data_IF_011167036199
#
_entry.id   IF_011167036199
#
_cell.length_a   1.000
_cell.length_b   1.000
_cell.length_c   1.000
_cell.angle_alpha   90.00
_cell.angle_beta   90.00
_cell.angle_gamma   90.00
#
_symmetry.space_group_name_H-M   'P 1'
#
loop_
_entity.id
_entity.type
_entity.pdbx_description
1 polymer ?
#
# COMPACT_ATOMS: atom_id res chain seq x y z
N UNK A 1 -8.44 22.13 26.73
CA UNK A 1 -8.26 20.07 26.07
C UNK A 1 -8.63 20.05 24.54
N UNK A 2 -9.87 20.67 24.31
CA UNK A 2 -10.11 20.43 22.51
C UNK A 2 -9.60 21.08 21.36
N UNK A 3 -8.69 22.48 21.70
CA UNK A 3 -8.12 23.14 21.11
C UNK A 3 -6.74 22.23 20.84
N UNK A 4 -5.92 21.48 21.65
CA UNK A 4 -4.71 21.14 21.35
C UNK A 4 -5.04 19.70 20.87
N UNK A 5 -5.79 19.04 21.41
CA UNK A 5 -6.63 17.70 20.58
C UNK A 5 -6.69 18.20 18.98
N UNK A 6 -7.34 19.33 18.59
CA UNK A 6 -7.65 19.28 17.28
C UNK A 6 -6.30 19.79 16.56
N UNK A 7 -5.75 20.42 17.07
CA UNK A 7 -4.42 20.96 16.62
C UNK A 7 -2.96 19.52 17.05
N UNK A 8 -3.11 18.78 17.39
CA UNK A 8 -2.61 17.71 17.31
C UNK A 8 -3.26 16.47 16.16
N UNK A 9 -4.76 16.53 16.07
CA UNK A 9 -4.88 15.56 14.96
C UNK A 9 -4.77 16.16 13.61
N UNK A 10 -4.77 17.45 13.60
CA UNK A 10 -4.49 18.19 12.44
C UNK A 10 -3.48 18.12 11.91
N UNK A 11 -2.47 18.81 12.88
CA UNK A 11 -0.60 18.07 12.73
C UNK A 11 -0.30 17.05 12.17
N UNK A 12 -1.19 15.78 13.17
CA UNK A 12 -1.03 14.35 12.48
C UNK A 12 -1.74 14.26 11.35
N UNK A 13 -2.90 14.99 10.53
CA UNK A 13 -3.37 14.81 9.66
C UNK A 13 -2.36 15.57 8.52
N UNK A 14 -1.69 16.14 8.61
CA UNK A 14 -0.58 17.24 7.79
C UNK A 14 0.59 16.16 7.74
N UNK A 15 0.90 15.69 8.44
CA UNK A 15 1.95 14.48 8.69
C UNK A 15 1.72 13.86 8.16
N UNK A 16 0.68 13.73 6.81
CA UNK A 16 0.61 12.73 6.15
C UNK A 16 1.79 12.15 5.25
N UNK A 17 2.07 10.76 5.32
CA UNK A 17 3.10 10.49 4.21
C UNK A 17 2.86 10.82 2.45
N UNK A 18 1.95 11.73 2.14
CA UNK A 18 1.99 12.44 1.33
C UNK A 18 3.01 13.54 0.80
N UNK A 19 3.87 14.16 2.07
CA UNK A 19 5.44 14.68 1.87
C UNK A 19 6.41 13.43 1.49
N UNK A 20 6.95 14.15 0.21
CA UNK A 20 7.69 13.31 -0.94
C UNK A 20 8.74 12.21 -0.15
N UNK A 21 8.68 11.70 0.85
CA UNK A 21 9.49 10.77 2.08
C UNK A 21 10.21 9.62 0.99
N UNK A 22 11.70 9.48 0.71
CA UNK A 22 12.20 8.30 0.32
C UNK A 22 12.02 6.93 0.78
N UNK A 23 11.30 6.89 2.02
CA UNK A 23 10.62 5.86 2.77
C UNK A 23 9.06 5.58 2.04
N UNK A 24 8.15 6.66 1.83
CA UNK A 24 6.92 6.03 1.17
C UNK A 24 6.80 5.77 -0.45
N UNK A 25 8.40 6.42 -1.13
CA UNK A 25 8.25 5.71 -2.76
C UNK A 25 8.95 4.53 -2.15
N UNK A 26 9.95 3.75 -1.84
CA UNK A 26 10.19 2.47 -1.41
C UNK A 26 8.68 1.37 -1.23
N UNK A 27 8.06 1.79 0.08
CA UNK A 27 7.18 1.27 0.24
C UNK A 27 5.50 1.12 -1.06
N UNK A 28 5.85 2.42 -1.66
CA UNK A 28 5.08 2.18 -2.88
C UNK A 28 5.67 1.33 -3.98
N UNK A 29 6.88 0.99 -4.26
CA UNK A 29 8.11 0.60 -4.99
C UNK A 29 7.14 -1.09 -5.01
N UNK A 30 7.45 -1.35 -3.48
CA UNK A 30 6.96 -2.78 -3.01
C UNK A 30 6.07 -2.72 -2.66
N UNK A 31 4.84 -2.45 -3.55
CA UNK A 31 3.56 -3.18 -3.14
C UNK A 31 2.96 -2.96 -1.60
N UNK A 32 3.78 -2.01 -0.74
CA UNK A 32 3.47 -1.92 0.38
C UNK A 32 2.45 -1.29 0.66
N UNK A 33 2.84 0.06 0.14
CA UNK A 33 2.06 2.10 0.16
C UNK A 33 0.61 1.57 -0.52
N UNK A 34 -0.83 2.07 0.06
CA UNK A 34 -1.63 1.95 -0.83
C UNK A 34 -1.57 2.69 -2.23
N UNK A 35 -2.56 1.90 -3.30
CA UNK A 35 -2.62 2.15 -4.23
C UNK A 35 -2.98 3.97 -4.46
N UNK A 36 -2.69 4.40 -5.48
CA UNK A 36 -2.47 5.86 -6.01
C UNK A 36 -3.56 5.88 -7.21
N UNK A 37 -4.16 4.64 -8.16
CA UNK A 37 -4.67 5.16 -9.45
C UNK A 37 -5.78 6.25 -9.31
N UNK A 38 -6.49 6.34 -8.73
CA UNK A 38 -7.66 7.04 -8.53
C UNK A 38 -7.49 8.84 -8.18
N UNK A 39 -6.18 8.91 -7.55
CA UNK A 39 -5.41 10.60 -7.36
C UNK A 39 -4.71 10.32 -8.94
N UNK A 40 -4.00 9.50 -9.43
CA UNK A 40 -3.42 9.79 -10.57
C UNK A 40 -4.42 10.46 -11.43
N UNK A 41 -5.63 9.81 -11.70
CA UNK A 41 -6.66 9.98 -12.59
C UNK A 41 -7.07 11.58 -12.40
N UNK A 42 -8.04 11.75 -11.33
CA UNK A 42 -8.06 12.97 -11.09
C UNK A 42 -6.97 14.38 -11.12
N UNK A 43 -5.88 14.16 -11.22
CA UNK A 43 -4.89 15.08 -11.36
C UNK A 43 -4.58 14.92 -13.12
N UNK A 44 -4.89 13.98 -13.75
CA UNK A 44 -4.52 14.11 -14.97
C UNK A 44 -5.71 14.45 -15.66
N UNK A 45 -6.76 14.20 -15.27
CA UNK A 45 -8.25 14.90 -15.39
C UNK A 45 -8.19 16.55 -15.29
N UNK A 46 -7.30 16.35 -14.31
CA UNK A 46 -7.42 18.24 -13.68
C UNK A 46 -6.48 18.84 -14.90
N UNK A 47 -5.74 18.44 -15.16
CA UNK A 47 -3.96 18.93 -16.06
C UNK A 47 -4.52 18.14 -18.13
N UNK A 48 -5.62 17.93 -18.13
CA UNK A 48 -5.62 17.10 -19.25
C UNK A 48 -4.94 16.70 -20.49
N UNK A 49 -4.10 15.67 -18.95
CA UNK A 49 -2.86 14.56 -19.16
C UNK A 49 -3.59 13.08 -20.43
N UNK A 50 -1.86 12.60 -20.65
CA UNK A 50 -2.77 11.53 -20.81
C UNK A 50 -3.70 10.37 -20.23
N UNK A 51 -3.31 10.38 -19.34
CA UNK A 51 -4.35 9.11 -18.18
C UNK A 51 -6.05 9.50 -18.64
N UNK A 52 -6.19 10.96 -19.02
CA UNK A 52 -7.35 11.56 -18.83
C UNK A 52 -8.52 10.71 -19.21
N UNK A 53 -8.61 10.60 -20.48
CA UNK A 53 -9.58 9.72 -21.58
C UNK A 53 -9.53 8.62 -20.62
N UNK A 54 -8.72 7.87 -20.17
CA UNK A 54 -8.61 6.18 -20.00
C UNK A 54 -9.64 5.94 -18.98
N UNK A 55 -10.58 5.01 -19.33
CA UNK A 55 -11.37 4.58 -17.98
C UNK A 55 -10.58 4.14 -16.93
N UNK A 56 -10.80 4.24 -15.90
CA UNK A 56 -10.41 3.99 -14.22
C UNK A 56 -9.84 2.85 -14.08
N UNK A 57 -10.44 1.46 -14.98
CA UNK A 57 -9.72 0.25 -14.50
C UNK A 57 -8.48 0.17 -15.17
N UNK A 58 -8.45 0.62 -16.56
CA UNK A 58 -6.95 1.08 -17.32
C UNK A 58 -5.95 1.56 -16.43
N UNK A 59 -5.91 2.76 -15.65
CA UNK A 59 -5.36 3.49 -15.02
C UNK A 59 -4.81 2.51 -13.59
N UNK A 60 -6.15 1.98 -13.02
CA UNK A 60 -5.92 0.91 -12.02
C UNK A 60 -4.49 -0.53 -12.47
N UNK A 61 -5.06 -0.60 -13.67
CA UNK A 61 -4.23 -1.87 -14.46
C UNK A 61 -3.03 -1.55 -14.82
N UNK A 62 -2.48 -0.13 -15.40
CA UNK A 62 -1.31 -0.06 -15.35
C UNK A 62 -0.09 0.45 -14.40
N UNK A 63 -1.26 1.12 -13.33
CA UNK A 63 -0.65 0.99 -11.85
C UNK A 63 -0.16 0.04 -11.13
N UNK A 64 -1.00 -0.99 -10.85
CA UNK A 64 -0.52 -2.40 -11.18
C UNK A 64 0.99 -2.91 -11.69
N UNK A 65 0.83 -3.29 -13.06
CA UNK A 65 1.69 -3.47 -13.72
C UNK A 65 3.05 -2.91 -13.41
N UNK A 66 3.31 -1.24 -13.36
CA UNK A 66 4.06 -0.40 -13.09
C UNK A 66 4.88 -0.93 -11.78
N UNK A 67 4.12 -1.32 -10.63
CA UNK A 67 4.49 -1.60 -9.15
C UNK A 67 5.27 -3.15 -9.74
N UNK A 68 4.60 -4.04 -10.59
CA UNK A 68 4.76 -5.56 -10.29
C UNK A 68 6.22 -5.21 -10.71
N UNK A 69 6.51 -5.12 -11.85
CA UNK A 69 7.51 -4.57 -12.82
C UNK A 69 8.52 -3.88 -12.21
N UNK A 70 8.41 -2.93 -11.42
CA UNK A 70 9.53 -2.11 -10.19
C UNK A 70 9.93 -3.43 -9.27
N UNK A 71 8.95 -4.10 -8.64
CA UNK A 71 9.27 -5.53 -7.74
C UNK A 71 10.08 -6.50 -8.85
N UNK A 72 9.81 -6.80 -9.46
CA UNK A 72 10.82 -7.81 -10.44
C UNK A 72 11.85 -7.72 -10.75
N UNK A 73 12.28 -5.57 -11.05
CA UNK A 73 13.61 -5.28 -11.58
C UNK A 73 14.44 -5.41 -10.46
N UNK A 74 13.66 -5.34 -9.31
CA UNK A 74 14.61 -5.27 -8.36
C UNK A 74 15.04 -6.43 -7.79
N UNK A 75 14.02 -7.64 -7.81
CA UNK A 75 14.33 -8.90 -7.44
C UNK A 75 15.69 -9.43 -8.66
N UNK A 76 15.65 -9.09 -9.65
CA UNK A 76 16.86 -9.27 -10.72
C UNK A 76 18.28 -8.90 -10.56
N UNK A 77 17.60 -7.59 -10.08
CA UNK A 77 19.15 -6.59 -9.38
C UNK A 77 19.41 -7.16 -8.50
N UNK A 78 19.13 -7.72 -7.28
CA UNK A 78 19.29 -8.49 -5.91
C UNK A 78 20.39 -9.48 -6.56
N UNK A 79 19.47 -10.77 -7.64
CA UNK A 79 20.26 -12.04 -8.46
C UNK A 79 21.04 -11.49 -8.46
N UNK A 80 21.62 -10.38 -9.59
CA UNK A 80 22.83 -10.00 -9.91
C UNK A 80 23.49 -9.80 -9.15
N UNK A 81 23.62 -9.42 -7.59
CA UNK A 81 24.56 -8.48 -7.26
C UNK A 81 25.45 -10.46 -6.40
N UNK A 82 24.09 -10.78 -5.61
CA UNK A 82 24.26 -11.88 -4.76
C UNK A 82 25.16 -13.65 -5.54
N UNK A 83 24.89 -13.24 -6.48
CA UNK A 83 24.91 -14.63 -7.78
C UNK A 83 23.52 -15.70 -7.60
N UNK A 84 23.70 -16.05 -8.48
CA UNK A 84 22.53 -17.68 -8.56
C UNK A 84 22.50 -18.75 -7.08
N UNK A 85 23.77 -18.93 -7.12
CA UNK A 85 24.05 -19.50 -5.93
C UNK A 85 22.74 -19.18 -4.35
N UNK A 86 23.11 -17.90 -3.91
CA UNK A 86 23.02 -17.62 -3.23
C UNK A 86 21.74 -16.99 -2.90
N UNK A 87 20.92 -16.60 -3.84
CA UNK A 87 19.83 -16.20 -4.07
C UNK A 87 18.67 -17.25 -3.70
N UNK A 88 18.95 -18.40 -4.89
CA UNK A 88 18.50 -19.82 -4.62
C UNK A 88 18.41 -20.53 -3.21
N UNK A 89 19.78 -20.56 -2.74
CA UNK A 89 19.25 -21.10 -1.28
C UNK A 89 18.98 -20.27 -0.18
N UNK A 90 18.90 -18.85 -0.09
CA UNK A 90 17.72 -17.87 0.68
C UNK A 90 16.57 -18.30 -0.02
N UNK A 91 16.23 -18.56 -1.30
CA UNK A 91 14.81 -18.11 -1.75
C UNK A 91 14.26 -17.20 -1.93
N UNK A 92 15.24 -16.29 -2.40
CA UNK A 92 15.32 -14.79 -2.15
C UNK A 92 13.67 -14.79 -3.11
N UNK A 93 13.37 -15.73 -4.29
CA UNK A 93 12.18 -15.50 -5.68
C UNK A 93 11.22 -15.66 -4.27
N UNK A 94 10.96 -16.71 -3.43
CA UNK A 94 9.94 -16.60 -2.08
C UNK A 94 8.93 -15.42 -1.82
N UNK A 95 10.48 -14.84 -1.10
CA UNK A 95 10.13 -13.34 -0.59
C UNK A 95 9.43 -12.74 -1.82
N UNK A 96 10.23 -12.22 -2.99
CA UNK A 96 9.12 -11.26 -3.89
C UNK A 96 8.23 -11.80 -4.37
N UNK A 97 8.13 -13.11 -4.68
CA UNK A 97 6.86 -13.24 -5.12
C UNK A 97 5.78 -13.13 -4.13
N UNK A 98 6.15 -13.12 -2.84
CA UNK A 98 5.27 -13.11 -1.72
C UNK A 98 4.82 -11.61 -1.53
N UNK A 99 5.49 -10.83 -1.93
CA UNK A 99 5.43 -9.36 -2.16
C UNK A 99 4.31 -9.15 -3.05
N UNK A 100 4.76 -9.72 -4.24
CA UNK A 100 4.06 -9.31 -5.51
C UNK A 100 2.52 -9.88 -5.34
N UNK A 101 2.12 -11.29 -4.66
CA UNK A 101 1.36 -11.57 -4.40
C UNK A 101 0.33 -10.85 -3.56
N UNK A 102 1.10 -10.47 -2.13
CA UNK A 102 0.61 -9.62 -1.13
C UNK A 102 -0.19 -8.48 -1.78
N UNK A 103 0.84 -7.78 -2.27
CA UNK A 103 0.51 -6.24 -2.81
C UNK A 103 -0.70 -6.80 -3.79
N UNK A 104 -0.59 -7.88 -4.59
CA UNK A 104 -1.95 -7.72 -5.99
C UNK A 104 -3.11 -7.47 -4.94
N UNK A 105 -2.71 -8.44 -3.75
CA UNK A 105 -4.40 -8.88 -3.45
C UNK A 105 -4.82 -7.56 -2.59
N UNK A 106 -3.69 -6.55 -2.26
CA UNK A 106 -3.83 -5.79 -0.95
C UNK A 106 -4.47 -4.62 -2.15
N UNK A 107 -3.99 -4.60 -3.49
CA UNK A 107 -4.56 -3.47 -4.52
C UNK A 107 -5.82 -3.77 -4.46
N UNK A 108 -6.09 -4.71 -5.11
CA UNK A 108 -7.49 -5.38 -6.19
C UNK A 108 -8.57 -5.13 -5.40
N UNK A 109 -8.04 -4.95 -3.61
CA UNK A 109 -9.34 -5.49 -2.58
C UNK A 109 -9.65 -3.86 -1.99
N UNK A 110 -8.33 -3.39 -2.35
CA UNK A 110 -8.48 -1.64 -2.43
C UNK A 110 -9.65 -1.11 -3.78
N UNK A 111 -9.27 -1.64 -4.96
CA UNK A 111 -9.72 -0.99 -5.91
C UNK A 111 -11.40 -1.54 -5.80
N UNK A 112 -11.79 -2.81 -5.60
CA UNK A 112 -13.00 -3.72 -5.48
C UNK A 112 -13.94 -2.73 -4.62
N UNK A 113 -13.37 -2.23 -3.45
CA UNK A 113 -14.14 -1.84 -2.58
C UNK A 113 -14.34 -0.01 -2.42
N UNK A 114 -13.20 0.86 -3.20
CA UNK A 114 -13.10 2.09 -3.63
C UNK A 114 -13.39 2.30 -4.85
N UNK A 115 -13.88 1.55 -5.95
CA UNK A 115 -14.17 1.61 -7.08
C UNK A 115 -15.21 2.88 -7.97
N UNK A 116 -15.89 3.09 -6.73
CA UNK A 116 -17.36 3.49 -7.11
C UNK A 116 -17.87 4.91 -6.31
N UNK A 117 -16.98 4.74 -4.80
CA UNK A 117 -17.21 5.45 -4.10
C UNK A 117 -16.58 6.41 -3.07
N UNK A 118 -16.78 7.64 -2.15
CA UNK A 118 -15.72 8.25 -1.68
C UNK A 118 -16.02 7.16 -0.22
N UNK A 119 -14.56 7.34 0.50
CA UNK A 119 -14.48 6.34 1.87
C UNK A 119 -15.43 6.59 2.97
N UNK A 120 -16.12 7.73 2.77
CA UNK A 120 -17.08 8.04 3.76
C UNK A 120 -18.86 7.60 3.72
N UNK A 121 -18.61 6.55 2.61
CA UNK A 121 -20.24 6.65 1.79
C UNK A 121 -19.69 4.54 2.53
N UNK A 122 -18.85 4.46 2.00
CA UNK A 122 -18.76 3.27 2.03
C UNK A 122 -19.41 1.38 3.41
N UNK A 123 -19.89 1.10 3.71
CA UNK A 123 -20.34 0.61 4.39
C UNK A 123 -19.03 0.12 5.37
N UNK A 124 -19.53 0.02 6.69
CA UNK A 124 -18.78 -0.65 7.82
C UNK A 124 -17.62 -1.99 7.72
N UNK A 125 -18.55 -2.50 7.15
CA UNK A 125 -18.39 -4.09 6.63
C UNK A 125 -18.02 -4.38 6.13
N UNK A 126 -17.72 -3.68 4.70
CA UNK A 126 -16.75 -3.66 3.49
C UNK A 126 -15.04 -2.95 4.06
N UNK A 127 -15.27 -1.99 4.91
CA UNK A 127 -14.24 -1.40 5.60
C UNK A 127 -13.04 -2.06 6.64
N UNK A 128 -13.68 -2.96 7.18
CA UNK A 128 -13.30 -4.41 8.34
C UNK A 128 -12.78 -5.41 7.27
N UNK A 129 -13.68 -5.42 5.70
CA UNK A 129 -13.18 -6.53 5.09
C UNK A 129 -11.85 -5.93 4.52
N UNK A 130 -11.62 -4.86 4.23
CA UNK A 130 -10.18 -4.16 3.47
C UNK A 130 -9.29 -4.25 4.32
N UNK A 131 -9.83 -3.57 5.65
CA UNK A 131 -8.82 -3.99 7.00
C UNK A 131 -7.90 -5.11 7.55
N UNK A 132 -8.62 -6.00 7.59
CA UNK A 132 -8.47 -7.25 7.56
C UNK A 132 -7.62 -7.99 6.32
N UNK A 133 -7.87 -7.78 5.05
CA UNK A 133 -7.13 -8.36 4.12
C UNK A 133 -5.44 -7.55 4.01
N UNK A 134 -6.28 -5.92 4.42
CA UNK A 134 -4.57 -5.39 4.49
C UNK A 134 -3.96 -5.88 5.57
N UNK A 135 -4.29 -6.39 6.90
CA UNK A 135 -3.23 -6.72 7.72
C UNK A 135 -3.03 -8.12 7.47
N UNK A 136 -3.64 -8.74 7.15
CA UNK A 136 -3.08 -10.10 6.46
C UNK A 136 -1.74 -10.02 5.90
N UNK A 137 -2.21 -9.28 4.78
CA UNK A 137 -0.92 -8.92 4.08
C UNK A 137 0.29 -8.51 4.51
N UNK A 138 0.26 -7.76 5.18
CA UNK A 138 1.55 -7.35 6.45
C UNK A 138 1.64 -8.26 7.34
N UNK A 139 0.97 -9.04 8.08
CA UNK A 139 1.04 -9.84 9.01
C UNK A 139 2.18 -10.85 8.13
N UNK A 140 1.62 -11.46 6.85
CA UNK A 140 2.64 -12.28 5.70
C UNK A 140 4.37 -11.87 5.61
N UNK A 141 3.99 -10.36 5.32
CA UNK A 141 5.54 -10.07 4.98
C UNK A 141 6.17 -9.53 6.19
N UNK A 142 5.62 -9.41 7.07
CA UNK A 142 6.50 -9.41 9.28
C UNK A 142 7.08 -10.19 9.23
N UNK A 143 6.21 -11.67 8.81
CA UNK A 143 7.40 -12.88 9.05
C UNK A 143 8.85 -12.83 8.61
N UNK A 144 8.82 -12.35 7.29
CA UNK A 144 10.54 -12.56 6.70
C UNK A 144 10.93 -11.99 7.20
N UNK A 145 10.75 -10.55 8.21
CA UNK A 145 11.47 -9.63 9.13
C UNK A 145 12.68 -10.36 10.43
N UNK A 146 11.89 -11.41 11.23
CA UNK A 146 12.24 -12.40 11.84
C UNK A 146 12.81 -13.25 11.14
N UNK A 147 13.12 -13.96 10.28
CA UNK A 147 13.90 -15.07 8.94
C UNK A 147 15.15 -14.00 9.10
N UNK A 148 15.61 -12.97 8.85
CA UNK A 148 17.09 -12.41 9.01
C UNK A 148 17.95 -12.23 10.25
N UNK A 149 17.31 -12.47 11.25
CA UNK A 149 18.51 -12.89 12.13
C UNK A 149 19.01 -14.12 12.45
N UNK A 150 18.15 -14.64 11.84
CA UNK A 150 18.22 -16.29 11.82
C UNK A 150 19.30 -17.03 10.73
N UNK A 151 19.03 -16.21 9.68
CA UNK A 151 19.95 -16.35 8.77
C UNK A 151 21.62 -15.44 9.11
N UNK A 152 21.43 -14.33 9.53
CA UNK A 152 22.52 -14.00 9.63
C UNK A 152 23.42 -14.90 10.91
N UNK A 153 22.48 -15.77 12.22
CA UNK A 153 23.07 -16.56 13.20
C UNK A 153 23.76 -18.11 12.33
N UNK A 154 22.81 -18.27 11.46
CA UNK A 154 23.30 -19.57 10.63
C UNK A 154 24.32 -19.46 9.64
N UNK A 155 24.45 -18.34 9.16
CA UNK A 155 25.70 -17.44 8.37
C UNK A 155 27.14 -17.73 9.66
N UNK A 156 27.23 -17.22 10.39
CA UNK A 156 28.15 -17.00 11.32
C UNK A 156 28.49 -18.40 11.68
N UNK A 157 27.52 -19.70 12.05
CA UNK A 157 27.74 -20.88 12.38
C UNK A 157 28.39 -21.88 11.03
N UNK A 158 28.01 -21.49 9.50
CA UNK A 158 28.06 -22.25 8.86
C UNK A 158 27.05 -23.46 8.47
N UNK A 159 25.77 -23.15 8.74
CA UNK A 159 24.58 -24.00 9.08
C UNK A 159 24.22 -23.43 7.73
N UNK A 160 23.63 -24.47 6.76
CA UNK A 160 22.57 -24.51 5.93
C UNK A 160 21.29 -23.41 6.31
N UNK A 161 20.69 -22.34 5.43
CA UNK A 161 19.49 -21.90 6.15
C UNK A 161 18.17 -22.52 6.60
N UNK A 162 18.13 -23.18 5.81
CA UNK A 162 16.42 -24.24 6.05
C UNK A 162 17.04 -25.40 6.53
N UNK A 163 18.33 -25.75 7.45
CA UNK A 163 17.88 -27.55 7.34
C UNK A 163 16.79 -28.18 8.32
N UNK A 164 16.53 -27.53 9.67
CA UNK A 164 15.83 -27.31 11.18
C UNK A 164 14.81 -26.96 11.54
N UNK A 165 14.36 -26.15 10.19
CA UNK A 165 12.25 -25.68 10.15
C UNK A 165 12.86 -24.66 11.01
N UNK A 166 13.85 -24.26 11.67
CA UNK A 166 13.80 -22.72 12.80
C UNK A 166 13.24 -21.60 11.94
N UNK A 167 14.40 -21.59 10.73
CA UNK A 167 13.44 -20.49 9.91
C UNK A 167 12.09 -20.26 9.54
N UNK A 168 11.48 -21.31 9.15
CA UNK A 168 9.97 -21.29 9.01
C UNK A 168 9.49 -21.12 9.92
N UNK A 169 9.94 -21.64 11.32
CA UNK A 169 8.80 -21.24 12.28
C UNK A 169 9.27 -19.96 13.26
N UNK A 170 10.39 -19.24 12.54
CA UNK A 170 10.41 -18.20 12.94
C UNK A 170 9.39 -17.03 12.51
N UNK A 171 9.29 -17.62 10.96
CA UNK A 171 8.49 -16.77 10.02
C UNK A 171 6.96 -17.15 10.51
N UNK A 172 6.62 -18.21 10.47
CA UNK A 172 5.19 -18.82 11.18
C UNK A 172 4.68 -18.25 12.79
N UNK A 173 5.66 -18.32 13.19
CA UNK A 173 5.18 -17.47 15.24
C UNK A 173 5.34 -15.52 14.52
N UNK A 174 5.91 -15.27 13.95
CA UNK A 174 6.08 -13.59 13.86
C UNK A 174 5.02 -13.66 12.95
N UNK A 175 4.64 -13.75 11.45
CA UNK A 175 3.10 -13.74 11.14
C UNK A 175 1.92 -14.28 11.82
N UNK A 176 2.14 -15.43 12.55
CA UNK A 176 0.67 -15.61 13.15
C UNK A 176 0.72 -14.48 14.42
N UNK A 177 1.69 -13.96 15.19
CA UNK A 177 1.39 -12.89 16.29
C UNK A 177 1.14 -11.68 15.22
N UNK A 178 1.65 -11.08 13.91
CA UNK A 178 0.85 -9.89 13.93
C UNK A 178 -0.56 -10.10 12.89
N UNK A 179 -0.60 -11.34 12.45
CA UNK A 179 -2.14 -11.56 12.10
C UNK A 179 -3.16 -11.81 13.40
N UNK A 180 -2.79 -11.81 14.29
CA UNK A 180 -3.59 -11.87 15.66
C UNK A 180 -3.86 -10.19 16.06
N UNK A 181 -2.54 -9.37 15.82
CA UNK A 181 -2.46 -8.49 16.79
C UNK A 181 -3.20 -7.51 15.43
N UNK A 182 -3.06 -7.68 14.02
CA UNK A 182 -4.12 -7.10 13.10
C UNK A 182 -5.47 -7.40 12.93
N UNK A 183 -5.66 -9.08 13.29
CA UNK A 183 -7.19 -8.64 13.31
C UNK A 183 -8.05 -7.63 14.63
N UNK A 184 -7.34 -8.11 15.61
CA UNK A 184 -7.33 -7.62 16.79
C UNK A 184 -7.45 -5.81 16.28
N UNK A 185 -6.35 -4.89 15.62
CA UNK A 185 -6.72 -3.55 15.39
C UNK A 185 -7.46 -3.93 14.34
N UNK A 186 -7.88 -4.41 13.51
CA UNK A 186 -9.10 -3.98 12.43
C UNK A 186 -10.56 -3.98 12.97
N UNK A 187 -9.99 -4.68 14.27
CA UNK A 187 -12.07 -4.75 15.21
C UNK A 187 -11.99 -3.56 15.95
N UNK A 188 -11.05 -2.77 16.47
CA UNK A 188 -10.95 -1.73 17.47
C UNK A 188 -10.52 -0.34 16.63
N UNK A 189 -9.99 -0.43 15.69
CA UNK A 189 -9.72 0.98 14.85
C UNK A 189 -10.47 1.53 13.72
N UNK A 190 -11.09 2.69 14.26
CA UNK A 190 -11.77 3.72 13.24
C UNK A 190 -11.18 4.61 12.64
N UNK A 191 -10.01 4.06 11.59
CA UNK A 191 -9.38 4.87 10.94
C UNK A 191 -9.94 4.91 9.67
N UNK A 192 -10.00 5.92 8.56
CA UNK A 192 -9.93 5.63 7.06
C UNK A 192 -8.53 5.15 6.48
N UNK A 193 -8.48 4.60 5.28
CA UNK A 193 -7.23 4.16 4.54
C UNK A 193 -6.67 5.50 4.14
N UNK A 194 -5.76 5.56 3.40
CA UNK A 194 -5.22 6.82 2.94
C UNK A 194 -5.53 5.86 1.68
N UNK A 195 -5.70 7.17 0.37
CA UNK A 195 -5.80 7.12 -0.93
C UNK A 195 -7.59 7.04 -1.13
N UNK A 196 -8.23 6.55 -0.13
CA UNK A 196 -10.20 6.42 -0.18
C UNK A 196 -10.67 7.81 -0.20
N UNK A 197 -9.60 9.24 0.41
CA UNK A 197 -10.24 10.27 0.08
C UNK A 197 -10.74 10.75 -1.43
N UNK A 198 -11.64 10.27 -2.31
CA UNK A 198 -12.22 11.05 -3.57
C UNK A 198 -12.85 12.22 -2.83
N UNK A 199 -11.53 13.50 -3.14
CA UNK A 199 -12.11 14.83 -2.99
C UNK A 199 -13.59 14.98 -3.54
N UNK A 200 -13.96 15.13 -2.48
CA UNK A 200 -16.16 15.84 -2.64
C UNK A 200 -15.69 16.89 -3.51
N UNK A 201 -16.14 16.62 -5.07
CA UNK A 201 -16.66 17.55 -5.68
C UNK A 201 -17.20 18.40 -5.05
N UNK A 202 -16.17 19.90 -5.38
CA UNK A 202 -16.50 21.00 -4.42
C UNK A 202 -17.48 21.52 -5.60
N UNK A 203 -18.67 22.15 -5.65
CA UNK A 203 -19.26 22.94 -6.19
C UNK A 203 -18.39 23.13 -7.22
N UNK A 204 -18.72 23.03 -8.46
CA UNK A 204 -18.47 23.96 -9.78
C UNK A 204 -19.48 25.09 -9.37
N UNK A 205 -19.14 26.51 -9.56
CA UNK A 205 -19.27 27.65 -9.32
C UNK A 205 -20.45 27.56 -10.51
N UNK A 206 -21.80 27.83 -10.36
CA UNK A 206 -22.58 28.20 -11.90
C UNK A 206 -22.24 29.09 -13.15
N UNK A 207 -21.94 28.37 -14.59
CA UNK A 207 -21.73 29.15 -15.39
C UNK A 207 -22.82 30.37 -15.68
N UNK A 208 -23.67 30.71 -14.69
CA UNK A 208 -25.05 31.30 -14.88
C UNK A 208 -25.13 32.37 -14.13
N UNK A 209 -24.29 33.13 -13.45
CA UNK A 209 -24.66 34.95 -13.52
C UNK A 209 -24.11 35.80 -14.53
N UNK A 210 -24.81 35.77 -16.05
CA UNK A 210 -24.51 36.79 -17.04
C UNK A 210 -25.33 37.69 -16.34
N UNK A 211 -24.88 39.12 -16.37
CA UNK A 211 -25.35 40.50 -16.77
C UNK A 211 -26.30 41.24 -15.78
N UNK A 212 -25.82 42.20 -15.31
CA UNK A 212 -26.46 43.50 -15.44
C UNK A 212 -25.43 44.98 -14.74
N UNK A 213 -24.34 45.25 -15.05
CA UNK A 213 -24.54 47.05 -15.33
C UNK A 213 -24.25 47.83 -16.61
N UNK A 214 -25.17 48.40 -17.02
CA UNK A 214 -25.16 49.20 -18.06
C UNK A 214 -24.23 50.27 -17.06
N UNK A 215 -23.14 50.87 -18.10
CA UNK A 215 -23.52 52.45 -19.05
C UNK A 215 -24.28 52.72 -18.18
N UNK A 216 -23.98 53.90 -17.38
CA UNK A 216 -24.24 55.44 -17.86
C UNK A 216 -23.52 56.26 -16.56
#
# INVERSE_FOLDING_TARGET
MGNLLKSVSQKVCNSRFENYSPAYALLYVMMIAPPRAFDIKHKESTHNGELASLPTYCVVSIELIVRVACVLILAAGIEMLLGNTLYETHRIDTFFCTVVAAGAIHSGTFYLIFNAGCASDISSSLLLLYRLVRNSCYAILAGFVSVVPVFIWRFDHELPPFSDGVAVQAYLCTAGFFLIAGLLEAKFASRLPLGGRIVKKTESPSPYSAGSTAIE
#
